data_IF_192614422046
#
_entry.id   IF_192614422046
#
_cell.length_a   1.000
_cell.length_b   1.000
_cell.length_c   1.000
_cell.angle_alpha   90.00
_cell.angle_beta   90.00
_cell.angle_gamma   90.00
#
_symmetry.space_group_name_H-M   'P 1'
#
loop_
_entity.id
_entity.type
_entity.pdbx_description
1 polymer ?
#
# COMPACT_ATOMS: atom_id res chain seq x y z
N UNK A 1 74.50 -6.30 -1.05
CA UNK A 1 73.36 -7.99 -1.18
C UNK A 1 72.84 -7.86 0.27
N UNK A 2 71.54 -8.11 0.39
CA UNK A 2 69.81 -7.29 -0.06
C UNK A 2 69.25 -6.64 1.03
N UNK A 3 68.58 -5.64 0.28
CA UNK A 3 67.31 -4.81 0.80
C UNK A 3 66.10 -5.64 1.20
N UNK A 4 65.40 -5.44 2.19
CA UNK A 4 64.32 -6.36 2.77
C UNK A 4 63.61 -5.78 1.83
N UNK A 5 62.72 -6.55 0.75
CA UNK A 5 61.14 -5.50 0.12
C UNK A 5 60.23 -6.35 0.99
N UNK A 6 59.86 -4.16 0.81
CA UNK A 6 58.49 -4.18 1.71
C UNK A 6 56.89 -4.79 0.74
N UNK A 7 56.61 -6.20 0.92
CA UNK A 7 55.48 -6.32 0.80
C UNK A 7 54.50 -5.68 0.73
N UNK A 8 54.33 -4.98 -0.49
CA UNK A 8 52.65 -3.87 -0.71
C UNK A 8 51.94 -5.10 -0.85
N UNK A 9 51.25 -5.31 -0.07
CA UNK A 9 49.79 -5.97 -0.07
C UNK A 9 49.13 -4.73 -0.97
N UNK A 10 48.99 -5.31 -1.92
CA UNK A 10 47.97 -4.57 -2.88
C UNK A 10 46.49 -4.76 -2.60
N UNK A 11 45.38 -3.52 -2.06
CA UNK A 11 44.36 -3.64 -2.12
C UNK A 11 43.70 -3.76 -3.18
N UNK A 12 42.95 -4.73 -3.74
CA UNK A 12 42.29 -4.96 -4.56
C UNK A 12 41.34 -3.76 -4.23
N UNK A 13 41.15 -2.92 -4.53
CA UNK A 13 39.85 -1.42 -4.46
C UNK A 13 38.41 -2.58 -5.20
N UNK A 14 38.15 -3.38 -4.33
CA UNK A 14 36.80 -3.67 -5.20
C UNK A 14 35.91 -2.72 -5.31
N UNK A 15 36.01 -1.90 -7.07
CA UNK A 15 34.45 -1.17 -7.29
C UNK A 15 33.65 -1.26 -6.69
N UNK A 16 33.40 -1.46 -5.29
CA UNK A 16 31.83 -1.17 -4.76
C UNK A 16 31.43 0.14 -5.31
N UNK A 17 30.85 -0.19 -6.68
CA UNK A 17 30.14 1.22 -7.10
C UNK A 17 28.78 1.30 -5.82
N UNK A 18 28.87 2.55 -5.41
CA UNK A 18 27.74 2.57 -4.27
C UNK A 18 26.31 2.83 -5.53
N UNK A 19 25.26 1.72 -5.15
CA UNK A 19 24.18 1.54 -5.93
C UNK A 19 23.31 3.40 -6.03
N UNK A 20 23.73 3.93 -7.34
CA UNK A 20 23.15 5.29 -7.86
C UNK A 20 21.53 5.10 -7.39
N UNK A 21 21.62 5.49 -6.39
CA UNK A 21 20.08 5.61 -6.06
C UNK A 21 19.86 7.18 -5.98
N UNK A 22 19.15 7.32 -7.35
CA UNK A 22 18.66 8.53 -7.34
C UNK A 22 17.23 8.90 -7.00
N UNK A 23 18.05 10.05 -6.30
CA UNK A 23 17.13 10.28 -5.15
C UNK A 23 15.71 11.57 -5.25
N UNK A 24 15.71 11.44 -6.69
CA UNK A 24 14.34 12.13 -8.25
C UNK A 24 13.99 11.19 -8.76
N UNK A 25 14.09 10.37 -8.67
CA UNK A 25 12.84 9.47 -9.41
C UNK A 25 11.25 9.95 -9.22
N UNK A 26 11.07 10.60 -10.31
CA UNK A 26 9.05 11.07 -9.91
C UNK A 26 8.20 9.97 -9.98
N UNK A 27 7.83 9.72 -9.18
CA UNK A 27 6.76 8.89 -8.76
C UNK A 27 5.78 9.20 -9.30
N UNK A 28 5.10 8.51 -10.64
CA UNK A 28 4.09 9.42 -10.77
C UNK A 28 2.54 8.37 -10.21
N UNK A 29 2.67 8.03 -9.64
CA UNK A 29 1.66 7.49 -8.72
C UNK A 29 0.61 8.05 -8.73
N UNK A 30 0.90 9.37 -8.45
CA UNK A 30 -0.37 10.42 -8.53
C UNK A 30 -1.28 10.28 -9.71
N UNK A 31 -0.59 10.59 -11.00
CA UNK A 31 -0.93 10.38 -12.01
C UNK A 31 -1.33 9.25 -12.38
N UNK A 32 -1.25 8.13 -11.64
CA UNK A 32 -1.94 7.31 -12.22
C UNK A 32 -3.35 6.37 -11.48
N UNK A 33 -3.54 7.25 -10.02
CA UNK A 33 -4.38 7.48 -9.13
C UNK A 33 -5.44 8.85 -10.17
N UNK A 34 -5.37 9.29 -10.53
CA UNK A 34 -5.76 10.39 -11.14
C UNK A 34 -6.70 9.68 -12.52
N UNK A 35 -5.44 9.26 -13.11
CA UNK A 35 -6.18 8.34 -14.51
C UNK A 35 -7.10 7.34 -13.87
N UNK A 36 -7.30 6.61 -12.75
CA UNK A 36 -8.16 5.40 -12.16
C UNK A 36 -9.36 6.34 -11.87
N UNK A 37 -9.13 7.26 -11.00
CA UNK A 37 -10.11 8.38 -10.26
C UNK A 37 -11.07 8.68 -11.73
N UNK A 38 -10.64 9.36 -12.98
CA UNK A 38 -11.06 9.75 -14.30
C UNK A 38 -11.56 8.24 -14.78
N UNK A 39 -11.02 7.55 -15.14
CA UNK A 39 -11.89 6.25 -15.39
C UNK A 39 -13.42 6.02 -14.54
N UNK A 40 -13.09 5.99 -13.05
CA UNK A 40 -14.60 5.72 -12.38
C UNK A 40 -15.26 7.01 -12.95
N UNK A 41 -14.66 7.93 -12.82
CA UNK A 41 -16.02 9.57 -13.17
C UNK A 41 -16.48 9.69 -14.98
N UNK A 42 -15.31 8.33 -15.79
CA UNK A 42 -16.34 8.50 -17.25
C UNK A 42 -16.87 7.20 -17.15
N UNK A 43 -16.90 6.23 -16.81
CA UNK A 43 -17.62 4.83 -16.29
C UNK A 43 -19.03 5.31 -15.54
N UNK A 44 -19.07 5.82 -15.07
CA UNK A 44 -19.92 6.22 -14.26
C UNK A 44 -21.57 6.76 -15.35
N UNK A 45 -22.43 6.30 -15.87
CA UNK A 45 -23.22 6.65 -16.89
C UNK A 45 -23.61 8.06 -16.31
N UNK A 46 -23.59 9.02 -16.89
CA UNK A 46 -24.48 10.01 -17.37
C UNK A 46 -25.63 10.37 -17.20
N UNK A 47 -26.41 10.24 -15.93
CA UNK A 47 -27.81 10.15 -15.85
C UNK A 47 -28.02 11.64 -15.62
N UNK A 48 -28.22 12.27 -17.42
CA UNK A 48 -28.73 13.46 -17.61
C UNK A 48 -30.22 13.48 -16.47
N UNK A 49 -30.53 13.87 -16.01
CA UNK A 49 -31.22 14.14 -14.97
C UNK A 49 -31.87 15.88 -15.50
N UNK A 50 -32.28 16.11 -16.81
CA UNK A 50 -33.29 16.99 -16.85
C UNK A 50 -34.40 16.76 -16.36
N UNK A 51 -34.50 17.30 -14.83
CA UNK A 51 -35.11 17.18 -13.72
C UNK A 51 -36.51 18.23 -14.75
N UNK A 52 -37.41 17.50 -15.66
CA UNK A 52 -39.45 17.68 -16.36
C UNK A 52 -39.72 16.70 -15.30
N UNK A 53 -40.26 18.00 -14.33
CA UNK A 53 -41.20 17.17 -13.19
C UNK A 53 -42.86 17.33 -13.93
N UNK A 54 -43.19 15.97 -13.91
CA UNK A 54 -44.25 15.59 -14.38
C UNK A 54 -44.79 14.69 -13.36
N UNK A 55 -45.78 15.37 -12.94
CA UNK A 55 -46.72 14.20 -12.03
C UNK A 55 -47.08 13.20 -11.54
N UNK A 56 -46.95 12.15 -10.88
CA UNK A 56 -48.17 10.94 -10.53
C UNK A 56 -48.87 10.16 -11.44
N UNK A 57 -48.05 8.94 -11.58
CA UNK A 57 -49.50 7.96 -10.94
C UNK A 57 -48.74 6.50 -10.59
N UNK A 58 -49.66 5.87 -9.98
CA UNK A 58 -49.01 4.73 -8.62
C UNK A 58 -48.94 3.55 -9.85
N UNK A 59 -48.02 2.61 -9.75
CA UNK A 59 -48.32 1.17 -10.29
C UNK A 59 -47.37 0.46 -9.80
N UNK A 60 -47.68 -0.65 -8.45
CA UNK A 60 -46.99 -1.52 -7.90
C UNK A 60 -45.96 -2.37 -9.06
N UNK A 61 -44.77 -2.49 -8.97
CA UNK A 61 -44.12 -3.70 -9.32
C UNK A 61 -42.57 -3.96 -8.85
N UNK A 62 -42.28 -4.49 -7.71
CA UNK A 62 -41.31 -4.79 -7.02
C UNK A 62 -40.02 -5.28 -7.77
N UNK A 63 -39.35 -3.79 -8.34
CA UNK A 63 -38.13 -3.80 -9.08
C UNK A 63 -37.23 -3.35 -8.49
N UNK A 64 -36.96 -3.89 -6.43
CA UNK A 64 -35.48 -3.58 -6.64
C UNK A 64 -34.11 -3.53 -7.31
N UNK A 65 -33.53 -2.23 -7.01
CA UNK A 65 -33.03 -1.86 -8.54
C UNK A 65 -31.48 -2.46 -8.41
N UNK A 66 -31.76 -4.06 -8.85
CA UNK A 66 -30.14 -4.61 -9.01
C UNK A 66 -29.48 -4.42 -9.44
N UNK A 67 -29.20 -2.92 -10.54
CA UNK A 67 -28.35 -1.74 -11.75
C UNK A 67 -27.77 -1.03 -10.12
N UNK A 68 -28.45 -0.58 -9.09
CA UNK A 68 -28.18 -0.08 -8.14
C UNK A 68 -26.83 -0.65 -6.79
N UNK A 69 -27.51 -1.99 -6.80
CA UNK A 69 -26.66 -3.04 -5.86
C UNK A 69 -25.19 -3.17 -6.85
N UNK A 70 -25.19 -3.45 -8.27
CA UNK A 70 -24.43 -3.82 -8.76
C UNK A 70 -23.23 -2.58 -9.11
N UNK A 71 -24.00 -1.37 -9.20
CA UNK A 71 -23.24 -0.33 -9.49
C UNK A 71 -22.45 0.22 -8.00
N UNK A 72 -22.80 -0.11 -6.45
CA UNK A 72 -22.46 -0.21 -5.63
C UNK A 72 -20.79 -1.14 -5.29
N UNK A 73 -21.47 -2.23 -5.71
CA UNK A 73 -20.44 -3.40 -6.11
C UNK A 73 -19.11 -3.15 -6.98
N UNK A 74 -19.47 -2.37 -7.73
CA UNK A 74 -18.22 -2.45 -8.67
C UNK A 74 -17.95 -1.13 -8.25
N UNK A 75 -17.92 -0.46 -8.10
CA UNK A 75 -17.37 0.80 -7.66
C UNK A 75 -16.54 0.19 -6.26
N UNK A 76 -17.28 -0.12 -5.54
CA UNK A 76 -16.40 -1.01 -3.88
C UNK A 76 -15.21 -1.72 -4.52
N UNK A 77 -15.53 -2.38 -5.46
CA UNK A 77 -14.35 -3.08 -6.19
C UNK A 77 -13.24 -2.06 -6.75
N UNK A 78 -13.60 -1.39 -7.63
CA UNK A 78 -12.58 -0.62 -7.97
C UNK A 78 -11.87 0.44 -6.82
N UNK A 79 -12.43 0.66 -5.91
CA UNK A 79 -12.06 1.79 -4.57
C UNK A 79 -11.00 0.28 -3.76
N UNK A 80 -11.20 -0.68 -3.79
CA UNK A 80 -10.56 -1.65 -3.18
C UNK A 80 -8.76 -2.02 -3.89
N UNK A 81 -9.21 -1.93 -5.19
CA UNK A 81 -8.39 -1.68 -6.32
C UNK A 81 -7.57 -1.04 -5.81
N UNK A 82 -7.87 0.24 -6.03
CA UNK A 82 -7.13 1.64 -5.61
C UNK A 82 -6.35 1.20 -4.54
N UNK A 83 -6.94 0.61 -3.22
CA UNK A 83 -6.71 0.71 -1.92
C UNK A 83 -5.45 -0.42 -2.25
N UNK A 84 -5.45 -1.37 -2.78
CA UNK A 84 -4.81 -2.77 -3.00
C UNK A 84 -3.67 -2.53 -3.58
N UNK A 85 -3.28 -1.50 -4.57
CA UNK A 85 -1.99 -1.32 -6.06
C UNK A 85 -1.04 -1.24 -4.81
N UNK A 86 -0.60 -0.75 -3.73
CA UNK A 86 0.48 -0.53 -2.81
C UNK A 86 0.84 -1.82 -2.20
N UNK A 87 -0.30 -2.50 -1.84
CA UNK A 87 -0.47 -3.69 -1.28
C UNK A 87 0.72 -4.93 -2.66
N UNK A 88 0.48 -5.03 -3.22
CA UNK A 88 0.90 -5.52 -4.88
C UNK A 88 2.42 -4.88 -5.26
N UNK A 89 2.61 -3.79 -5.32
CA UNK A 89 3.89 -3.03 -5.10
C UNK A 89 4.87 -3.83 -4.25
N UNK A 90 4.19 -4.07 -2.78
CA UNK A 90 5.50 -4.73 -1.64
C UNK A 90 5.50 -6.56 -1.66
N UNK A 91 4.49 -7.16 -2.52
CA UNK A 91 4.67 -8.31 -2.44
C UNK A 91 5.67 -8.38 -3.42
N UNK A 92 5.69 -7.37 -4.55
CA UNK A 92 6.83 -8.13 -5.39
C UNK A 92 8.42 -7.15 -5.04
N UNK A 93 8.55 -6.94 -4.09
CA UNK A 93 9.44 -6.28 -2.91
C UNK A 93 10.01 -7.74 -2.71
N UNK A 94 9.61 -8.56 -1.98
CA UNK A 94 9.94 -9.86 -1.62
C UNK A 94 10.72 -10.70 -2.74
N UNK A 95 10.38 -10.58 -4.12
CA UNK A 95 10.69 -11.22 -5.72
C UNK A 95 12.38 -10.36 -5.53
N UNK A 96 12.65 -9.12 -5.04
CA UNK A 96 13.13 -8.16 -5.30
C UNK A 96 14.59 -8.82 -3.88
N UNK A 97 13.69 -9.50 -2.95
CA UNK A 97 14.82 -10.03 -1.99
C UNK A 97 14.75 -8.84 -0.60
N UNK A 98 13.88 -8.27 -0.47
CA UNK A 98 13.10 -7.43 0.48
C UNK A 98 12.28 -8.36 1.56
N UNK A 99 13.24 -9.25 2.54
CA UNK A 99 12.51 -10.07 2.74
C UNK A 99 12.25 -9.32 4.50
N UNK A 100 11.30 -9.12 4.53
CA UNK A 100 10.68 -8.43 6.09
C UNK A 100 9.56 -8.24 6.28
N UNK A 101 9.76 -9.21 7.90
CA UNK A 101 8.64 -8.47 8.71
C UNK A 101 8.06 -7.31 8.85
N UNK A 102 8.43 -6.10 8.84
CA UNK A 102 7.63 -5.06 8.95
C UNK A 102 6.79 -4.86 7.71
N UNK A 103 7.38 -5.39 6.12
CA UNK A 103 6.63 -5.26 5.06
C UNK A 103 5.09 -5.94 5.00
N UNK A 104 5.35 -7.17 5.08
CA UNK A 104 4.01 -7.62 5.84
C UNK A 104 3.26 -7.17 6.86
N UNK A 105 3.71 -6.44 8.47
CA UNK A 105 2.90 -5.63 8.86
C UNK A 105 2.32 -4.71 8.34
N UNK A 106 2.72 -3.69 7.50
CA UNK A 106 2.48 -2.82 6.65
C UNK A 106 1.30 -2.80 5.48
N UNK A 107 1.76 -4.18 4.86
CA UNK A 107 0.38 -5.31 4.54
C UNK A 107 -1.07 -5.45 5.00
N UNK A 108 -0.36 -6.06 6.34
CA UNK A 108 -1.76 -6.14 7.46
C UNK A 108 -2.55 -5.07 7.36
N UNK A 109 -2.03 -3.86 7.84
CA UNK A 109 -2.99 -2.78 8.15
C UNK A 109 -3.26 -2.24 6.71
N UNK A 110 -2.61 -2.67 5.59
CA UNK A 110 -3.69 -1.69 4.37
C UNK A 110 -5.03 -2.62 4.30
N UNK A 111 -4.49 -4.54 4.38
CA UNK A 111 -5.75 -5.35 4.08
C UNK A 111 -6.83 -5.36 5.15
N UNK A 112 -6.13 -5.11 6.36
CA UNK A 112 -7.58 -5.17 7.32
C UNK A 112 -8.79 -4.40 7.46
N UNK A 113 -8.74 -3.51 7.00
CA UNK A 113 -9.88 -2.35 6.74
C UNK A 113 -10.42 -2.65 5.49
N UNK A 114 -10.40 -3.33 4.63
CA UNK A 114 -10.75 -3.50 3.45
C UNK A 114 -11.77 -4.96 3.81
N UNK A 115 -11.32 -5.71 4.60
CA UNK A 115 -12.15 -6.97 5.21
C UNK A 115 -13.66 -6.61 5.51
N UNK A 116 -13.28 -5.26 6.58
CA UNK A 116 -15.12 -5.00 7.06
C UNK A 116 -15.37 -4.45 6.35
N UNK A 117 -15.24 -3.65 5.33
CA UNK A 117 -15.65 -2.84 4.45
C UNK A 117 -16.55 -4.00 3.21
N UNK A 118 -15.63 -4.81 3.12
CA UNK A 118 -15.82 -5.98 2.12
C UNK A 118 -17.04 -7.05 2.54
N UNK A 119 -17.00 -7.32 3.83
CA UNK A 119 -17.81 -7.54 5.00
C UNK A 119 -19.82 -6.94 4.93
N UNK A 120 -19.65 -5.43 5.08
CA UNK A 120 -20.91 -4.69 4.94
C UNK A 120 -21.39 -4.54 3.50
N UNK A 121 -20.55 -4.92 2.72
CA UNK A 121 -20.98 -4.72 0.63
C UNK A 121 -21.63 -6.11 0.79
N UNK A 122 -21.49 -7.18 1.80
CA UNK A 122 -21.61 -8.29 0.86
C UNK A 122 -20.90 -9.31 0.15
N UNK A 123 -19.66 -8.71 0.10
CA UNK A 123 -18.97 -9.23 -1.16
C UNK A 123 -18.28 -10.38 -0.58
N UNK A 124 -18.87 -12.01 -0.46
CA UNK A 124 -18.54 -12.98 0.44
C UNK A 124 -17.21 -13.60 -0.09
N UNK A 125 -17.01 -13.77 -1.67
CA UNK A 125 -15.89 -14.50 -2.02
C UNK A 125 -14.36 -13.58 -2.16
N UNK A 126 -14.67 -11.73 -2.14
CA UNK A 126 -13.25 -11.33 -1.64
C UNK A 126 -13.10 -10.92 -0.46
N UNK A 127 -14.29 -11.05 0.27
CA UNK A 127 -13.90 -11.23 1.99
C UNK A 127 -13.56 -12.31 2.36
N UNK A 128 -13.37 -13.33 1.63
CA UNK A 128 -12.98 -14.89 2.28
C UNK A 128 -10.91 -15.16 1.73
N UNK A 129 -10.87 -14.34 0.62
CA UNK A 129 -9.64 -14.57 -0.01
C UNK A 129 -8.81 -13.15 0.79
N UNK A 130 -9.48 -11.79 1.24
CA UNK A 130 -8.86 -11.16 1.55
C UNK A 130 -8.48 -11.59 3.62
N UNK A 131 -9.21 -12.11 4.26
CA UNK A 131 -9.49 -12.85 5.49
C UNK A 131 -7.88 -13.93 5.04
N UNK A 132 -8.37 -15.36 4.02
CA UNK A 132 -7.19 -15.81 4.27
C UNK A 132 -6.11 -15.40 4.22
N UNK A 133 -5.60 -14.19 3.21
CA UNK A 133 -4.24 -13.71 2.91
C UNK A 133 -3.90 -12.64 4.45
N UNK A 134 -4.77 -11.94 5.05
CA UNK A 134 -4.38 -11.45 6.55
C UNK A 134 -4.26 -12.36 7.57
N UNK A 135 -4.59 -13.68 7.39
CA UNK A 135 -4.35 -15.20 8.39
C UNK A 135 -2.94 -15.02 8.08
N UNK A 136 -2.14 -15.16 7.08
CA UNK A 136 -0.76 -15.81 6.47
C UNK A 136 0.18 -14.79 7.09
N UNK A 137 -0.24 -13.35 6.57
CA UNK A 137 0.37 -12.00 7.42
C UNK A 137 0.46 -12.06 8.34
N UNK A 138 -0.48 -12.36 9.35
CA UNK A 138 -0.27 -12.57 10.83
C UNK A 138 0.50 -13.51 11.75
N UNK A 139 0.32 -15.00 11.03
CA UNK A 139 0.86 -16.20 11.21
C UNK A 139 2.63 -15.48 11.04
N UNK A 140 2.93 -14.93 10.20
CA UNK A 140 5.02 -14.62 9.68
C UNK A 140 4.70 -13.64 10.75
N UNK A 141 3.96 -12.67 10.77
CA UNK A 141 4.24 -11.20 11.61
C UNK A 141 4.67 -11.76 13.19
N UNK A 142 3.49 -12.83 13.72
CA UNK A 142 4.00 -14.06 14.96
C UNK A 142 5.39 -14.32 15.05
N UNK A 143 5.47 -15.18 13.97
CA UNK A 143 6.93 -15.60 14.26
C UNK A 143 7.92 -14.71 14.73
N UNK A 144 7.93 -13.72 13.88
CA UNK A 144 9.20 -12.61 14.54
C UNK A 144 10.99 -12.66 14.12
N UNK A 145 11.01 -13.73 13.03
CA UNK A 145 12.03 -13.82 12.17
C UNK A 145 12.26 -13.55 11.37
N UNK A 146 13.06 -13.77 10.60
CA UNK A 146 13.22 -14.03 8.95
C UNK A 146 11.79 -15.02 8.38
N UNK A 147 11.81 -14.58 7.39
CA UNK A 147 10.32 -15.28 6.76
C UNK A 147 10.87 -16.59 5.60
N UNK A 148 10.30 -18.21 6.78
CA UNK A 148 11.03 -19.08 5.89
C UNK A 148 10.85 -18.99 4.10
N UNK A 149 11.44 -20.05 3.41
CA UNK A 149 10.96 -20.37 2.20
C UNK A 149 9.01 -20.76 2.11
N UNK A 150 8.98 -21.75 3.25
CA UNK A 150 7.16 -22.11 3.26
C UNK A 150 6.34 -21.32 3.60
N UNK A 151 6.97 -20.16 4.31
CA UNK A 151 6.26 -19.21 4.86
C UNK A 151 5.96 -18.13 3.41
N UNK A 152 6.91 -17.79 2.83
CA UNK A 152 6.87 -17.50 1.53
C UNK A 152 5.99 -17.77 0.33
N UNK A 153 6.22 -19.07 0.38
CA UNK A 153 5.13 -19.75 -1.21
C UNK A 153 3.77 -19.38 -0.42
N UNK A 154 3.34 -19.90 1.00
CA UNK A 154 2.09 -19.40 1.31
C UNK A 154 1.41 -18.29 0.89
N UNK A 155 2.11 -17.13 1.42
CA UNK A 155 2.37 -15.78 0.99
C UNK A 155 2.07 -15.67 -0.29
N UNK A 156 3.02 -15.98 -1.19
CA UNK A 156 2.60 -15.48 -2.57
C UNK A 156 1.40 -16.58 -3.38
N UNK A 157 1.34 -17.84 -2.87
CA UNK A 157 -0.20 -18.32 -3.45
C UNK A 157 -1.33 -17.50 -2.58
N UNK A 158 -1.60 -16.74 -1.42
CA UNK A 158 -2.34 -16.31 -1.13
C UNK A 158 -2.55 -15.06 -2.25
N UNK A 159 -1.62 -14.23 -2.33
CA UNK A 159 -1.63 -13.26 -3.11
C UNK A 159 -2.14 -13.28 -4.55
N UNK A 160 -1.83 -14.16 -5.11
CA UNK A 160 -1.81 -14.66 -6.61
C UNK A 160 -4.04 -14.58 -6.20
N UNK A 161 -4.25 -15.50 -5.18
CA UNK A 161 -5.41 -15.79 -5.19
C UNK A 161 -6.36 -13.72 -5.10
N UNK A 162 -5.73 -13.06 -4.60
CA UNK A 162 -6.00 -11.74 -4.13
C UNK A 162 -5.89 -11.25 -5.74
N UNK A 163 -4.98 -11.50 -6.18
CA UNK A 163 -4.54 -10.35 -7.74
C UNK A 163 -5.94 -11.27 -8.69
N UNK A 164 -6.34 -12.46 -8.36
CA UNK A 164 -7.10 -12.85 -9.51
C UNK A 164 -8.87 -12.05 -8.88
N UNK A 165 -8.89 -12.61 -7.65
CA UNK A 165 -9.92 -11.99 -7.37
C UNK A 165 -10.25 -10.24 -7.80
N UNK A 166 -9.64 -9.43 -7.12
CA UNK A 166 -9.82 -8.14 -7.42
C UNK A 166 -9.41 -7.34 -8.97
N UNK A 167 -8.72 -8.21 -9.94
CA UNK A 167 -8.37 -8.08 -11.26
C UNK A 167 -7.30 -7.08 -11.22
N UNK A 168 -6.20 -7.18 -10.28
CA UNK A 168 -5.34 -6.01 -10.05
C UNK A 168 -4.13 -6.26 -10.72
N UNK A 169 -4.34 -4.84 -11.35
CA UNK A 169 -3.61 -4.56 -12.90
C UNK A 169 -2.02 -3.82 -12.16
N UNK A 170 -0.92 -4.15 -12.81
CA UNK A 170 0.36 -4.10 -12.03
C UNK A 170 1.59 -2.79 -12.86
N UNK A 171 2.43 -2.26 -11.95
CA UNK A 171 3.69 -1.65 -12.25
C UNK A 171 4.37 -1.43 -11.00
N UNK A 172 5.43 -2.08 -10.78
CA UNK A 172 6.55 -2.34 -9.71
C UNK A 172 7.35 -1.61 -9.74
N UNK A 173 8.00 -1.03 -8.50
CA UNK A 173 9.27 0.13 -8.32
C UNK A 173 9.25 -0.17 -6.76
N UNK A 174 10.57 -0.87 -6.61
CA UNK A 174 11.21 -1.67 -5.84
C UNK A 174 11.51 -0.56 -4.66
N UNK A 175 12.50 0.27 -5.06
CA UNK A 175 13.00 1.41 -4.01
C UNK A 175 11.97 2.35 -3.50
N UNK A 176 11.25 2.50 -3.61
CA UNK A 176 10.04 3.48 -3.32
C UNK A 176 9.43 2.59 -2.03
N UNK A 177 9.21 0.92 -1.85
CA UNK A 177 9.33 0.20 -1.16
C UNK A 177 10.08 0.13 0.30
N UNK A 178 11.21 0.04 0.16
CA UNK A 178 12.50 -0.15 0.84
C UNK A 178 12.61 1.49 1.29
N UNK A 179 12.11 2.42 0.82
CA UNK A 179 12.26 3.71 1.55
C UNK A 179 11.24 3.22 2.99
N UNK A 180 9.90 3.31 2.16
CA UNK A 180 8.75 3.02 3.33
C UNK A 180 8.91 2.21 4.10
N UNK A 181 9.81 1.27 4.18
CA UNK A 181 9.82 0.34 5.11
C UNK A 181 10.90 0.87 6.43
N UNK A 182 11.61 1.47 5.75
CA UNK A 182 12.76 1.92 6.54
C UNK A 182 12.22 3.42 7.37
N UNK A 183 11.65 4.44 6.79
CA UNK A 183 10.77 5.23 7.55
C UNK A 183 9.61 4.37 8.22
N UNK A 184 8.88 3.06 8.08
CA UNK A 184 7.94 2.45 9.19
C UNK A 184 8.74 1.95 10.35
N UNK A 185 9.83 1.72 10.28
CA UNK A 185 11.13 1.11 11.36
C UNK A 185 11.62 2.57 11.69
N UNK A 186 11.93 3.24 11.42
CA UNK A 186 12.39 4.60 11.92
C UNK A 186 11.32 5.63 13.02
N UNK A 187 9.63 5.25 11.98
CA UNK A 187 8.56 5.74 13.20
C UNK A 187 8.71 4.92 14.46
N UNK A 188 8.74 3.71 14.20
CA UNK A 188 8.49 2.24 15.45
C UNK A 188 9.41 2.69 16.68
N UNK A 189 10.98 3.00 16.16
CA UNK A 189 11.63 2.97 17.07
C UNK A 189 11.98 4.30 17.76
N UNK A 190 11.04 5.51 17.45
CA UNK A 190 10.73 7.08 17.34
C UNK A 190 10.06 7.39 18.79
N UNK A 191 8.86 5.92 19.12
CA UNK A 191 8.39 5.72 20.80
C UNK A 191 6.81 6.56 20.26
N UNK A 192 7.00 7.76 19.37
CA UNK A 192 6.05 8.90 19.43
C UNK A 192 4.71 8.21 19.25
N UNK A 193 4.54 7.64 18.34
CA UNK A 193 3.19 6.70 18.22
C UNK A 193 3.02 5.60 18.72
N UNK A 194 2.03 5.36 19.03
CA UNK A 194 1.01 4.16 19.47
C UNK A 194 1.14 3.14 18.40
N UNK A 195 1.21 2.13 18.30
CA UNK A 195 1.30 0.81 17.35
C UNK A 195 -0.66 1.33 16.53
N UNK A 196 -1.53 1.45 17.10
CA UNK A 196 -2.83 1.83 16.79
C UNK A 196 -2.56 3.32 15.44
N UNK A 197 -1.68 4.16 16.41
CA UNK A 197 -1.58 5.40 15.28
C UNK A 197 -0.48 4.80 13.80
N UNK A 198 0.47 3.90 13.90
CA UNK A 198 0.86 3.67 12.67
C UNK A 198 -0.34 2.79 11.69
N UNK A 199 -1.05 1.98 12.58
CA UNK A 199 -2.02 1.05 11.44
C UNK A 199 -2.61 2.08 10.77
N UNK A 200 -3.52 3.41 11.66
CA UNK A 200 -4.21 4.48 10.99
C UNK A 200 -3.78 4.75 9.80
N UNK A 201 -1.80 5.28 9.61
CA UNK A 201 -1.29 5.96 8.61
C UNK A 201 -0.91 4.91 7.72
N UNK A 202 -0.58 3.72 7.87
CA UNK A 202 -0.25 2.65 6.60
C UNK A 202 -1.50 2.10 6.40
N UNK A 203 -2.90 2.30 7.16
CA UNK A 203 -3.89 2.06 6.24
C UNK A 203 -4.61 3.04 5.42
N UNK A 204 -4.16 3.72 4.62
CA UNK A 204 -4.93 4.91 4.26
C UNK A 204 -4.17 4.22 2.40
N UNK A 205 -3.36 3.09 2.52
CA UNK A 205 -2.61 2.34 1.00
C UNK A 205 -1.65 3.61 0.80
N UNK A 206 -0.53 4.15 1.75
CA UNK A 206 0.36 4.73 1.29
C UNK A 206 1.15 4.30 0.18
N UNK A 207 1.61 4.30 -1.22
CA UNK A 207 2.34 3.60 -1.66
C UNK A 207 4.12 3.95 -1.66
N UNK A 208 4.61 5.18 -1.40
CA UNK A 208 5.72 5.84 -1.10
C UNK A 208 5.54 6.90 -0.45
N UNK A 209 7.01 7.18 -0.14
CA UNK A 209 7.34 8.66 1.00
C UNK A 209 6.92 9.48 0.42
N UNK A 210 6.88 9.52 -1.24
CA UNK A 210 6.28 11.17 -1.62
C UNK A 210 5.21 11.13 -1.35
N UNK A 211 3.55 10.68 -1.16
CA UNK A 211 3.00 10.63 -1.17
C UNK A 211 2.75 11.59 0.40
N UNK A 212 3.34 10.84 1.56
CA UNK A 212 3.01 11.64 2.54
C UNK A 212 3.62 13.21 2.56
N UNK A 213 4.90 13.30 1.81
CA UNK A 213 5.45 14.78 1.76
C UNK A 213 4.42 15.51 1.39
N UNK A 214 3.85 15.14 0.24
CA UNK A 214 3.48 16.22 -0.66
C UNK A 214 1.23 16.16 -0.42
N UNK A 215 1.18 15.34 0.34
CA UNK A 215 -0.41 15.33 0.79
C UNK A 215 -0.27 16.40 1.70
N UNK A 216 -1.62 17.35 1.65
CA UNK A 216 -1.83 18.50 2.90
C UNK A 216 -1.66 17.99 4.38
N UNK A 217 -1.60 18.52 5.27
CA UNK A 217 -1.83 18.77 6.91
C UNK A 217 -3.15 18.01 6.77
N UNK A 218 -4.07 18.76 6.59
CA UNK A 218 -5.67 18.43 6.20
C UNK A 218 -6.33 17.35 5.99
N UNK A 219 -5.38 17.03 4.82
CA UNK A 219 -6.18 15.68 4.28
C UNK A 219 -5.45 14.77 4.99
N UNK A 220 -4.11 14.63 5.22
CA UNK A 220 -3.19 13.56 6.13
C UNK A 220 -4.00 13.26 7.17
N UNK A 221 -5.00 14.45 8.43
CA UNK A 221 -5.66 14.70 9.31
C UNK A 221 -6.61 13.55 9.15
N UNK A 222 -7.20 13.78 7.99
CA UNK A 222 -8.95 13.37 7.09
C UNK A 222 -8.67 11.72 7.20
N UNK A 223 -7.85 11.79 6.08
CA UNK A 223 -7.67 10.13 5.72
C UNK A 223 -7.11 9.28 6.56
N UNK A 224 -6.49 9.87 8.16
CA UNK A 224 -5.66 8.72 8.72
C UNK A 224 -6.72 8.50 10.23
N UNK A 225 -7.34 10.47 10.24
CA UNK A 225 -7.97 9.97 11.63
C UNK A 225 -6.96 10.35 12.64
N UNK A 226 -5.48 10.93 12.51
CA UNK A 226 -4.73 11.16 13.40
C UNK A 226 -4.64 12.52 13.73
N UNK A 227 -4.56 13.02 15.45
CA UNK A 227 -4.53 14.60 15.58
C UNK A 227 -3.65 15.01 14.98
N UNK A 228 -3.73 16.53 14.82
CA UNK A 228 -2.88 17.41 13.89
C UNK A 228 -1.69 17.29 14.28
N UNK A 229 -1.25 17.09 15.87
CA UNK A 229 -0.30 17.39 16.23
C UNK A 229 0.98 15.90 15.75
N UNK A 230 -0.01 14.35 15.75
CA UNK A 230 0.78 13.29 15.04
C UNK A 230 0.77 13.06 14.08
N UNK A 231 0.22 13.77 13.36
CA UNK A 231 0.34 14.30 11.81
C UNK A 231 1.37 15.07 10.80
N UNK A 232 1.10 16.27 11.87
CA UNK A 232 2.36 17.11 11.67
C UNK A 232 3.74 16.50 11.82
N UNK A 233 3.90 15.67 12.88
CA UNK A 233 4.90 15.13 12.89
C UNK A 233 5.36 14.18 12.41
N UNK A 234 4.53 13.47 11.64
CA UNK A 234 4.89 12.34 10.89
C UNK A 234 5.16 12.83 9.31
N UNK A 235 4.36 14.13 9.42
CA UNK A 235 5.06 15.08 7.93
C UNK A 235 5.96 15.62 7.69
N UNK A 236 6.84 16.01 9.19
CA UNK A 236 8.01 16.67 9.80
C UNK A 236 9.28 15.21 9.28
N UNK A 237 8.50 13.91 9.77
CA UNK A 237 9.70 13.37 9.79
C UNK A 237 9.78 12.50 8.10
N UNK A 238 8.70 12.40 7.51
CA UNK A 238 8.80 12.03 6.28
C UNK A 238 9.81 13.14 5.30
N UNK A 239 9.23 14.44 5.39
CA UNK A 239 10.38 15.49 4.77
C UNK A 239 11.94 15.08 5.26
N UNK A 240 12.14 14.79 6.72
CA UNK A 240 13.73 14.87 6.83
C UNK A 240 14.15 13.68 6.57
N UNK A 241 13.16 12.49 6.50
CA UNK A 241 13.77 11.01 6.36
C UNK A 241 14.92 11.27 5.04
N UNK A 242 15.89 10.44 5.36
CA UNK A 242 17.18 10.00 4.69
C UNK A 242 17.53 8.93 4.29
N UNK A 243 17.65 7.97 3.94
CA UNK A 243 17.91 6.59 3.60
C UNK A 243 19.00 6.44 4.37
N UNK A 244 20.32 7.44 4.47
CA UNK A 244 21.38 7.06 4.97
C UNK A 244 21.79 6.58 6.19
N UNK A 245 20.23 6.94 7.08
CA UNK A 245 20.37 6.83 8.72
C UNK A 245 20.07 5.08 8.86
N UNK A 246 20.01 3.81 8.02
CA UNK A 246 19.64 2.87 8.66
C UNK A 246 20.24 1.45 7.36
N UNK A 247 21.09 2.21 6.65
CA UNK A 247 22.24 0.87 6.20
C UNK A 247 22.97 0.71 6.75
#
# INVERSE_FOLDING_TARGET
MPKARSTKISNTTTGVVPPIFDVSLDDDFFGDIDKAFAKIQMDTPKTSTKITTTKRTKAKTGRTSTTGITQMRNTYVELVNLTLSPVVRYLKAFEFGVDSTDLTTIMEYIVSPLIVKAKQVGLKAETSVLDGFVRVLRKINRSGGRISAEQMNELMENFERVITTFRLEYRGHSTAVVNLVCFFRSLKRKNKLAPADLKKIFAIGIPSMTMIRKISLSELVSLTGLSSEKASWVRKQARTFTLFEFV
#
